data_IF_357866920955
#
_entry.id   IF_357866920955
#
_cell.length_a   1.000
_cell.length_b   1.000
_cell.length_c   1.000
_cell.angle_alpha   90.00
_cell.angle_beta   90.00
_cell.angle_gamma   90.00
#
_symmetry.space_group_name_H-M   'P 1'
#
loop_
_entity.id
_entity.type
_entity.pdbx_description
1 polymer ?
#
# COMPACT_ATOMS: atom_id res chain seq x y z
N UNK A 1 39.24 -1.55 11.81
CA UNK A 1 38.23 -2.61 11.13
C UNK A 1 36.75 -1.74 11.87
N UNK A 2 36.17 -0.91 10.90
CA UNK A 2 34.91 -0.14 10.48
C UNK A 2 33.69 -1.18 11.01
N UNK A 3 33.07 -0.93 11.88
CA UNK A 3 31.91 -1.94 12.23
C UNK A 3 30.83 -0.61 11.24
N UNK A 4 30.48 -1.61 10.30
CA UNK A 4 29.22 -1.18 9.50
C UNK A 4 27.89 -1.21 10.72
N UNK A 5 27.88 -0.08 11.01
CA UNK A 5 26.28 -0.10 11.91
C UNK A 5 25.48 0.68 10.55
N UNK A 6 24.17 -1.06 10.48
CA UNK A 6 23.61 -0.45 9.85
C UNK A 6 22.31 0.46 10.12
N UNK A 7 22.33 1.27 8.81
CA UNK A 7 21.45 2.49 9.02
C UNK A 7 19.87 1.67 10.07
N UNK A 8 19.56 2.30 10.96
CA UNK A 8 18.44 1.83 12.12
C UNK A 8 17.16 1.78 10.72
N UNK A 9 16.89 1.61 9.79
CA UNK A 9 15.86 1.24 8.95
C UNK A 9 15.41 0.28 8.91
N UNK A 10 14.06 0.01 8.78
CA UNK A 10 13.19 -1.70 8.62
C UNK A 10 13.54 -2.00 8.04
N UNK A 11 13.86 -1.82 6.69
CA UNK A 11 14.39 -2.58 5.43
C UNK A 11 15.86 -3.07 5.57
N UNK A 12 16.34 -2.48 5.76
CA UNK A 12 18.06 -2.91 6.35
C UNK A 12 17.86 -4.84 7.18
N UNK A 13 16.99 -4.23 8.10
CA UNK A 13 16.79 -5.43 9.01
C UNK A 13 16.02 -6.82 8.18
N UNK A 14 15.08 -6.25 7.55
CA UNK A 14 14.44 -7.49 6.45
C UNK A 14 14.99 -8.34 5.58
N UNK A 15 16.31 -7.18 4.98
CA UNK A 15 17.46 -7.34 4.38
C UNK A 15 18.41 -8.52 4.99
N UNK A 16 18.81 -8.37 5.94
CA UNK A 16 19.45 -8.97 7.23
C UNK A 16 19.19 -10.41 7.39
N UNK A 17 17.70 -10.64 7.57
CA UNK A 17 16.98 -11.93 8.24
C UNK A 17 16.70 -12.72 7.03
N UNK A 18 16.86 -12.04 5.46
CA UNK A 18 16.24 -12.62 4.40
C UNK A 18 17.80 -13.29 3.85
N UNK A 19 18.85 -12.63 3.98
CA UNK A 19 20.21 -13.06 3.54
C UNK A 19 20.52 -14.62 4.87
N UNK A 20 20.09 -14.39 6.15
CA UNK A 20 20.82 -15.36 6.91
C UNK A 20 19.80 -16.57 6.96
N UNK A 21 18.42 -16.35 6.12
CA UNK A 21 17.51 -17.30 6.11
C UNK A 21 17.87 -18.08 4.75
N UNK A 22 18.48 -17.46 3.83
CA UNK A 22 18.77 -18.14 2.28
C UNK A 22 19.93 -18.50 2.66
N UNK A 23 21.11 -18.40 3.37
CA UNK A 23 22.23 -18.81 3.21
C UNK A 23 22.25 -19.86 4.27
N UNK A 24 21.57 -20.19 5.46
CA UNK A 24 21.43 -21.30 6.24
C UNK A 24 19.63 -21.65 6.33
N UNK A 25 19.35 -22.34 5.19
CA UNK A 25 17.88 -22.33 4.65
C UNK A 25 17.29 -23.80 6.24
N UNK A 26 18.25 -24.84 6.66
CA UNK A 26 17.65 -25.64 7.26
C UNK A 26 18.04 -25.49 9.26
N UNK A 27 18.07 -24.15 9.66
CA UNK A 27 18.14 -23.40 10.80
C UNK A 27 16.29 -23.31 11.36
N UNK A 28 16.64 -23.87 12.30
CA UNK A 28 15.31 -23.50 12.94
C UNK A 28 15.32 -22.08 13.83
N UNK A 29 14.09 -21.52 13.88
CA UNK A 29 14.20 -20.53 14.61
C UNK A 29 14.80 -19.92 16.22
N UNK A 30 14.99 -20.56 16.77
CA UNK A 30 15.97 -20.52 17.83
C UNK A 30 17.87 -20.15 17.38
N UNK A 31 17.65 -21.28 16.36
CA UNK A 31 19.48 -21.10 16.11
C UNK A 31 19.46 -19.89 15.57
N UNK A 32 18.31 -18.71 14.39
CA UNK A 32 18.37 -17.92 13.65
C UNK A 32 18.56 -16.95 14.42
N UNK A 33 17.54 -16.89 15.44
CA UNK A 33 17.86 -16.00 16.74
C UNK A 33 19.39 -15.82 17.23
N UNK A 34 20.03 -16.69 17.69
CA UNK A 34 21.29 -17.09 18.18
C UNK A 34 22.69 -16.56 17.43
N UNK A 35 22.12 -16.14 15.89
CA UNK A 35 22.59 -15.98 14.88
C UNK A 35 22.91 -14.08 14.74
N UNK A 36 21.37 -13.91 14.74
CA UNK A 36 20.88 -12.65 14.23
C UNK A 36 21.11 -11.58 15.22
N UNK A 37 20.53 -12.37 16.66
CA UNK A 37 20.32 -10.90 17.48
C UNK A 37 21.54 -10.59 18.60
N UNK A 38 22.48 -11.24 18.35
CA UNK A 38 23.61 -10.76 19.05
C UNK A 38 24.41 -10.03 17.89
N UNK A 39 23.99 -9.95 16.69
CA UNK A 39 24.88 -8.97 15.92
C UNK A 39 24.09 -7.68 15.42
N UNK A 40 22.54 -7.74 15.03
CA UNK A 40 22.20 -6.67 14.06
C UNK A 40 21.00 -6.37 14.83
N UNK A 41 20.04 -6.60 15.97
CA UNK A 41 19.10 -6.39 16.24
C UNK A 41 18.65 -6.98 17.75
N UNK A 42 17.73 -6.71 18.34
CA UNK A 42 17.46 -6.63 19.82
C UNK A 42 16.58 -8.31 18.99
N UNK A 43 16.05 -9.23 20.36
CA UNK A 43 15.11 -10.44 20.14
C UNK A 43 13.38 -9.70 19.54
N UNK A 44 12.80 -8.79 20.39
CA UNK A 44 11.70 -8.33 19.97
C UNK A 44 11.79 -7.90 18.40
N UNK A 45 13.02 -7.14 18.03
CA UNK A 45 12.91 -6.42 17.03
C UNK A 45 12.62 -7.50 16.10
N UNK A 46 13.53 -8.35 15.85
CA UNK A 46 14.34 -9.84 15.24
C UNK A 46 12.60 -10.79 14.80
N UNK A 47 11.72 -10.36 15.40
CA UNK A 47 10.39 -11.39 16.01
C UNK A 47 9.25 -10.13 14.91
N UNK A 48 9.79 -9.34 15.29
CA UNK A 48 8.66 -8.16 14.40
C UNK A 48 9.23 -7.97 13.03
N UNK A 49 10.49 -8.36 12.62
CA UNK A 49 10.63 -7.85 11.22
C UNK A 49 10.42 -9.10 10.41
N UNK A 50 10.78 -10.41 11.33
CA UNK A 50 10.29 -11.81 10.70
C UNK A 50 8.91 -11.54 10.63
N UNK A 51 8.07 -11.47 11.26
CA UNK A 51 6.65 -11.16 10.99
C UNK A 51 6.08 -10.41 9.86
N UNK A 52 6.63 -8.93 9.92
CA UNK A 52 6.34 -8.21 8.73
C UNK A 52 6.85 -9.15 7.54
N UNK A 53 8.15 -10.05 7.28
CA UNK A 53 8.27 -11.01 6.11
C UNK A 53 7.69 -11.88 6.27
N UNK A 54 6.65 -12.59 6.62
CA UNK A 54 5.82 -13.73 6.65
C UNK A 54 4.71 -12.47 6.27
N UNK A 55 3.91 -11.73 6.80
CA UNK A 55 3.07 -11.06 6.36
C UNK A 55 3.13 -10.19 4.72
N UNK A 56 4.36 -9.71 4.50
CA UNK A 56 4.88 -9.50 2.83
C UNK A 56 4.58 -10.84 1.94
N UNK A 57 4.04 -12.15 2.77
CA UNK A 57 4.69 -13.29 1.89
C UNK A 57 5.98 -13.33 1.39
N UNK A 58 7.14 -12.48 1.66
CA UNK A 58 8.92 -12.94 1.19
C UNK A 58 9.66 -14.30 1.52
N UNK A 59 8.62 -14.86 2.92
CA UNK A 59 9.14 -16.37 3.79
C UNK A 59 7.81 -16.49 3.84
N UNK A 60 8.17 -18.35 3.96
CA UNK A 60 6.65 -19.05 4.63
C UNK A 60 7.42 -20.06 6.09
N UNK A 61 6.43 -20.01 6.91
CA UNK A 61 6.89 -20.24 8.06
C UNK A 61 6.43 -21.97 8.21
N UNK A 62 7.24 -23.05 8.19
CA UNK A 62 7.07 -24.46 8.16
C UNK A 62 7.48 -24.86 9.64
N UNK A 63 6.86 -25.83 10.08
CA UNK A 63 6.57 -26.90 11.13
C UNK A 63 7.06 -28.29 11.13
N UNK A 64 8.24 -28.19 11.49
CA UNK A 64 9.44 -29.73 11.65
C UNK A 64 9.44 -30.03 13.36
N UNK A 65 8.53 -31.28 13.16
CA UNK A 65 7.91 -31.56 14.66
C UNK A 65 7.81 -30.05 15.57
N UNK A 66 7.69 -30.31 16.72
CA UNK A 66 8.01 -28.71 17.48
C UNK A 66 9.08 -27.36 17.19
N UNK A 67 9.47 -27.66 15.83
CA UNK A 67 10.74 -26.46 15.63
C UNK A 67 10.36 -25.67 14.24
N UNK A 68 9.77 -24.56 14.21
CA UNK A 68 9.95 -23.17 13.59
C UNK A 68 10.64 -23.35 12.28
N UNK A 69 10.93 -23.76 10.61
CA UNK A 69 11.75 -23.34 9.83
C UNK A 69 11.12 -21.93 9.00
N UNK A 70 11.98 -21.16 8.42
CA UNK A 70 11.59 -20.34 7.46
C UNK A 70 12.43 -20.56 6.09
N UNK A 71 11.61 -20.53 5.28
CA UNK A 71 11.76 -20.95 3.81
C UNK A 71 11.47 -19.44 2.90
N UNK A 72 12.11 -19.41 1.92
CA UNK A 72 11.68 -18.12 0.82
C UNK A 72 11.00 -18.34 0.17
N UNK A 73 9.83 -17.75 -0.26
CA UNK A 73 8.75 -18.12 -0.96
C UNK A 73 9.25 -17.97 -2.51
N UNK A 74 8.95 -19.25 -2.75
CA UNK A 74 9.11 -19.39 -4.77
C UNK A 74 8.25 -18.51 -5.13
N UNK A 75 8.78 -18.69 -6.36
CA UNK A 75 8.32 -17.49 -7.80
C UNK A 75 7.41 -16.25 -7.06
N UNK A 76 8.05 -15.62 -5.87
CA UNK A 76 7.48 -14.75 -5.36
C UNK A 76 7.00 -13.47 -6.35
N UNK A 77 8.11 -13.17 -7.19
CA UNK A 77 7.65 -12.18 -8.32
C UNK A 77 6.16 -12.58 -8.99
N UNK A 78 6.37 -13.59 -9.44
CA UNK A 78 4.93 -14.13 -10.12
C UNK A 78 3.75 -13.60 -9.24
N UNK A 79 4.03 -14.51 -8.14
CA UNK A 79 2.72 -14.41 -7.24
C UNK A 79 2.08 -13.13 -6.46
N UNK A 80 3.35 -12.15 -6.22
CA UNK A 80 3.06 -10.59 -5.78
C UNK A 80 2.67 -10.09 -6.92
N UNK A 81 2.87 -10.31 -8.22
CA UNK A 81 1.84 -9.90 -9.71
C UNK A 81 0.52 -10.03 -9.53
N UNK A 82 0.21 -11.58 -9.68
CA UNK A 82 -0.67 -11.82 -9.22
C UNK A 82 -2.20 -11.40 -8.42
N UNK A 83 -1.33 -11.22 -7.26
CA UNK A 83 -1.79 -10.99 -5.72
C UNK A 83 -1.91 -9.26 -5.98
N UNK A 84 -1.21 -8.36 -6.16
CA UNK A 84 -1.63 -7.00 -6.94
C UNK A 84 -2.81 -6.70 -7.69
N UNK A 85 -2.72 -7.80 -9.00
CA UNK A 85 -3.95 -7.52 -9.93
C UNK A 85 -4.96 -7.83 -9.07
N UNK A 86 -5.15 -9.19 -8.78
CA UNK A 86 -6.61 -9.39 -7.64
C UNK A 86 -7.00 -8.51 -6.79
N UNK A 87 -5.80 -7.45 -6.15
CA UNK A 87 -6.21 -6.37 -5.12
C UNK A 87 -6.57 -4.94 -5.96
N UNK A 88 -5.99 -5.02 -6.72
CA UNK A 88 -6.94 -3.92 -7.81
C UNK A 88 -7.77 -3.74 -8.20
N UNK A 89 -8.13 -5.20 -8.91
CA UNK A 89 -9.27 -5.58 -9.52
C UNK A 89 -10.53 -5.45 -8.46
N UNK A 90 -10.33 -5.97 -7.03
CA UNK A 90 -11.28 -6.05 -6.37
C UNK A 90 -11.40 -4.88 -5.78
N UNK A 91 -10.58 -3.71 -5.71
CA UNK A 91 -10.85 -2.46 -4.87
C UNK A 91 -11.84 -1.54 -5.99
N UNK A 92 -11.39 -1.93 -7.43
CA UNK A 92 -12.02 -1.44 -8.30
C UNK A 92 -13.49 -1.55 -8.33
N UNK A 93 -13.47 -2.90 -8.45
CA UNK A 93 -15.36 -3.36 -8.10
C UNK A 93 -15.97 -2.80 -6.80
N UNK A 94 -14.93 -2.85 -5.76
CA UNK A 94 -15.45 -2.25 -4.76
C UNK A 94 -15.88 -0.64 -4.43
N UNK A 95 -14.92 0.17 -4.80
CA UNK A 95 -15.36 1.24 -5.39
C UNK A 95 -16.30 1.71 -6.42
N UNK A 96 -16.95 0.42 -7.04
CA UNK A 96 -17.53 0.72 -8.06
C UNK A 96 -18.87 0.90 -7.42
N UNK A 97 -19.51 0.25 -6.22
CA UNK A 97 -20.56 -0.51 -5.64
C UNK A 97 -20.57 0.81 -4.54
N UNK A 98 -19.78 1.35 -3.96
CA UNK A 98 -19.22 2.68 -2.90
C UNK A 98 -20.09 3.68 -3.65
N UNK A 99 -19.38 3.89 -4.67
CA UNK A 99 -19.71 4.98 -5.08
C UNK A 99 -21.50 5.78 -5.71
N UNK A 100 -22.27 4.46 -5.90
CA UNK A 100 -23.37 4.36 -6.22
C UNK A 100 -24.23 4.63 -4.88
N UNK A 101 -23.35 4.80 -3.85
CA UNK A 101 -24.39 5.13 -2.22
C UNK A 101 -24.04 6.41 -1.90
N UNK A 102 -23.15 6.94 -2.52
CA UNK A 102 -22.32 8.25 -2.28
C UNK A 102 -23.12 9.60 -2.24
N UNK A 103 -23.79 9.66 -3.24
CA UNK A 103 -24.61 10.58 -3.14
C UNK A 103 -26.09 10.78 -2.60
N UNK A 104 -26.39 10.06 -2.03
CA UNK A 104 -27.64 10.17 -1.50
C UNK A 104 -27.09 10.32 0.25
N UNK A 105 -25.68 9.92 1.05
CA UNK A 105 -25.53 10.25 1.79
C UNK A 105 -24.80 10.43 2.23
N UNK A 106 -23.69 11.25 1.25
CA UNK A 106 -22.59 12.59 1.34
C UNK A 106 -23.62 13.47 2.18
N UNK A 107 -24.48 14.14 1.27
CA UNK A 107 -25.38 15.48 1.91
C UNK A 107 -26.24 15.41 3.45
N UNK A 108 -26.20 13.97 4.09
CA UNK A 108 -26.42 13.98 5.02
C UNK A 108 -25.78 13.91 6.40
N UNK A 109 -24.34 14.03 6.21
CA UNK A 109 -23.14 13.84 6.62
C UNK A 109 -22.58 15.25 7.45
N UNK A 110 -22.20 15.58 8.34
CA UNK A 110 -21.33 16.80 8.99
C UNK A 110 -20.25 16.95 8.31
N UNK A 111 -19.69 18.25 8.15
CA UNK A 111 -18.42 18.81 7.49
C UNK A 111 -17.43 17.69 7.68
N UNK A 112 -16.89 17.10 8.81
CA UNK A 112 -15.58 16.72 9.19
C UNK A 112 -15.38 15.16 8.84
N UNK A 113 -17.11 14.24 8.90
CA UNK A 113 -17.66 13.43 7.78
C UNK A 113 -17.01 13.21 6.37
N UNK A 114 -17.67 14.65 6.06
CA UNK A 114 -17.88 14.92 4.57
C UNK A 114 -16.38 14.46 4.01
N UNK A 115 -15.31 15.65 4.50
CA UNK A 115 -14.10 15.92 4.32
C UNK A 115 -13.36 14.10 4.46
N UNK A 116 -13.64 13.72 5.65
CA UNK A 116 -12.92 12.03 6.17
C UNK A 116 -13.27 11.31 4.54
N UNK A 117 -14.57 11.05 4.23
CA UNK A 117 -15.01 10.19 3.11
C UNK A 117 -14.18 10.70 1.88
N UNK A 118 -14.61 12.23 1.53
CA UNK A 118 -13.55 12.57 0.33
C UNK A 118 -12.74 12.26 -0.37
N UNK A 119 -11.93 12.57 1.27
CA UNK A 119 -10.40 12.02 1.21
C UNK A 119 -10.00 10.28 0.79
N UNK A 120 -10.86 9.51 1.80
CA UNK A 120 -10.81 8.39 1.75
C UNK A 120 -11.17 8.02 0.14
N UNK A 121 -12.20 7.94 -0.15
CA UNK A 121 -12.66 7.95 -1.91
C UNK A 121 -11.80 8.62 -2.47
N UNK A 122 -11.11 9.58 -2.67
CA UNK A 122 -10.46 9.97 -3.96
C UNK A 122 -8.47 9.00 -3.68
N UNK A 123 -8.43 8.98 -2.33
CA UNK A 123 -7.15 8.01 -2.26
C UNK A 123 -7.29 6.58 -2.36
N UNK A 124 -8.35 5.88 -2.06
CA UNK A 124 -8.58 5.15 -2.91
C UNK A 124 -8.87 4.19 -4.39
N UNK A 125 -9.48 5.74 -4.93
CA UNK A 125 -9.51 5.58 -6.38
C UNK A 125 -8.45 5.76 -7.26
N UNK A 126 -7.19 6.53 -6.60
CA UNK A 126 -5.64 6.97 -7.08
C UNK A 126 -4.66 5.81 -6.53
N UNK A 127 -5.14 5.35 -5.56
CA UNK A 127 -4.49 3.74 -5.54
C UNK A 127 -4.51 3.27 -6.03
N UNK A 128 -6.27 2.76 -6.55
CA UNK A 128 -6.12 1.66 -7.24
C UNK A 128 -6.03 1.65 -8.82
N UNK A 129 -5.88 3.06 -9.20
CA UNK A 129 -5.34 3.42 -10.38
C UNK A 129 -3.80 3.27 -10.94
N UNK A 130 -3.04 3.81 -10.08
CA UNK A 130 -1.74 3.01 -10.04
C UNK A 130 -1.67 1.69 -9.87
N UNK A 131 -2.22 1.09 -9.07
CA UNK A 131 -2.30 -0.54 -9.58
C UNK A 131 -2.08 -1.02 -10.61
N UNK A 132 -3.00 -0.19 -11.39
CA UNK A 132 -3.55 -0.56 -12.86
C UNK A 132 -2.15 0.23 -13.53
N UNK A 133 -1.86 1.29 -13.30
CA UNK A 133 -0.58 1.98 -14.23
C UNK A 133 0.57 1.06 -13.57
N UNK A 134 0.75 0.55 -12.46
CA UNK A 134 2.28 -0.28 -12.09
C UNK A 134 1.83 -2.20 -13.21
N UNK A 135 0.90 -2.27 -13.08
CA UNK A 135 0.39 -3.42 -14.10
C UNK A 135 0.23 -3.43 -15.50
N UNK A 136 0.07 -2.56 -15.79
CA UNK A 136 0.56 -2.06 -17.52
C UNK A 136 2.11 -2.12 -17.26
N UNK A 137 2.77 -1.06 -16.37
CA UNK A 137 3.82 -0.92 -16.54
C UNK A 137 4.96 -2.39 -16.42
N UNK A 138 3.96 -2.97 -15.52
CA UNK A 138 5.12 -4.79 -15.57
C UNK A 138 4.73 -5.45 -16.84
N UNK A 139 3.66 -5.78 -16.86
CA UNK A 139 3.33 -6.51 -18.29
C UNK A 139 3.38 -6.01 -19.62
N UNK A 140 2.94 -4.90 -20.00
CA UNK A 140 3.64 -4.15 -21.16
C UNK A 140 3.83 -2.81 -21.41
N UNK A 141 5.23 -2.53 -21.21
CA UNK A 141 4.89 -0.82 -20.95
C UNK A 141 4.68 -0.06 -22.27
N UNK A 142 4.56 -0.85 -23.12
CA UNK A 142 4.44 -0.23 -24.52
C UNK A 142 2.38 -0.11 -24.78
N UNK A 143 2.01 -0.73 -24.14
CA UNK A 143 0.72 -0.72 -23.78
C UNK A 143 -0.21 -1.04 -22.73
N UNK A 144 -1.15 0.31 -22.43
CA UNK A 144 -2.66 0.29 -21.80
C UNK A 144 -3.46 -1.04 -21.75
N UNK A 145 -3.24 -1.98 -20.84
CA UNK A 145 -3.76 -2.92 -21.06
C UNK A 145 -4.89 -2.57 -20.13
N UNK A 146 -5.29 -2.07 -19.35
CA UNK A 146 -6.67 -1.60 -18.62
C UNK A 146 -7.08 -0.15 -19.03
N UNK A 147 -7.09 0.25 -20.12
CA UNK A 147 -7.79 1.08 -20.41
C UNK A 147 -8.71 1.86 -20.04
N UNK A 148 -9.88 0.70 -19.94
CA UNK A 148 -11.54 1.09 -19.56
C UNK A 148 -11.50 1.32 -18.09
N UNK A 149 -10.52 0.92 -17.22
CA UNK A 149 -10.39 0.88 -16.14
C UNK A 149 -9.79 2.09 -15.55
N UNK A 150 -9.11 2.23 -16.00
CA UNK A 150 -8.43 4.09 -16.07
C UNK A 150 -9.78 5.00 -16.45
N UNK A 151 -10.77 5.11 -17.81
CA UNK A 151 -11.03 5.83 -17.70
C UNK A 151 -12.43 5.91 -17.41
N UNK A 152 -12.43 4.73 -16.28
CA UNK A 152 -14.07 4.52 -15.69
C UNK A 152 -13.28 5.14 -14.01
N UNK A 153 -12.01 4.99 -13.39
CA UNK A 153 -11.48 5.68 -12.85
C UNK A 153 -11.57 7.12 -12.75
N UNK A 154 -11.48 7.70 -13.51
CA UNK A 154 -11.38 8.96 -14.34
C UNK A 154 -12.53 9.43 -14.30
N UNK A 155 -13.94 8.79 -14.28
CA UNK A 155 -15.69 9.38 -14.26
C UNK A 155 -15.70 9.49 -12.86
N UNK A 156 -15.48 8.07 -12.01
CA UNK A 156 -15.84 8.20 -10.53
C UNK A 156 -14.60 8.88 -9.77
N UNK A 157 -13.73 9.72 -10.58
CA UNK A 157 -12.71 10.80 -9.79
C UNK A 157 -13.77 12.48 -10.45
N UNK A 158 -14.51 12.25 -10.91
CA UNK A 158 -15.09 13.26 -11.96
C UNK A 158 -16.57 13.57 -10.73
N UNK A 159 -16.86 12.43 -10.76
CA UNK A 159 -18.65 11.85 -9.85
C UNK A 159 -17.66 12.49 -8.38
N UNK A 160 -17.01 12.11 -7.64
CA UNK A 160 -16.65 12.27 -6.40
C UNK A 160 -16.48 13.83 -6.11
N UNK A 161 -15.70 14.42 -7.28
CA UNK A 161 -15.66 16.38 -7.25
C UNK A 161 -17.08 16.85 -7.45
N UNK A 162 -17.46 15.52 -8.41
CA UNK A 162 -18.94 16.47 -8.55
C UNK A 162 -19.77 16.42 -6.97
N UNK A 163 -19.90 15.31 -6.31
CA UNK A 163 -20.86 15.24 -5.27
C UNK A 163 -20.41 16.67 -4.66
N UNK A 164 -18.89 16.59 -4.24
CA UNK A 164 -18.27 17.83 -2.86
C UNK A 164 -18.69 18.96 -3.62
N UNK A 165 -18.00 19.63 -4.88
CA UNK A 165 -18.77 20.83 -5.32
C UNK A 165 -19.58 21.40 -5.22
N UNK A 166 -20.81 19.91 -5.42
CA UNK A 166 -22.50 20.56 -5.27
C UNK A 166 -22.70 20.76 -4.22
N UNK A 167 -21.83 20.69 -2.75
CA UNK A 167 -22.26 20.62 -1.28
C UNK A 167 -22.09 22.20 -0.86
N UNK A 168 -22.80 22.52 0.14
CA UNK A 168 -23.33 23.53 0.44
C UNK A 168 -22.00 24.64 1.37
N UNK A 169 -21.24 23.40 1.79
CA UNK A 169 -19.89 23.70 2.40
C UNK A 169 -18.78 23.85 1.85
N UNK A 170 -18.85 23.87 0.62
CA UNK A 170 -17.68 23.52 -0.73
C UNK A 170 -16.48 24.22 -0.68
N UNK A 171 -17.03 25.47 0.01
CA UNK A 171 -15.17 26.34 -0.20
C UNK A 171 -14.65 25.72 1.29
N UNK A 172 -14.87 25.23 2.12
CA UNK A 172 -14.44 24.51 3.13
C UNK A 172 -14.11 23.25 3.00
N UNK A 173 -14.88 22.46 2.64
CA UNK A 173 -14.69 21.02 2.14
C UNK A 173 -13.29 20.88 1.39
N UNK A 174 -13.86 21.58 -0.18
CA UNK A 174 -12.72 21.07 -1.10
C UNK A 174 -11.76 21.24 -0.55
N UNK A 175 -10.77 22.63 -0.47
CA UNK A 175 -9.37 22.57 -0.04
C UNK A 175 -8.88 21.79 1.13
N UNK A 176 -9.89 21.34 1.98
CA UNK A 176 -9.49 20.63 2.94
C UNK A 176 -8.77 19.41 2.37
N UNK A 177 -9.92 18.59 1.50
CA UNK A 177 -9.84 17.41 0.85
C UNK A 177 -8.26 17.70 0.41
N UNK A 178 -8.36 18.11 -0.89
CA UNK A 178 -7.44 18.98 -2.25
C UNK A 178 -5.96 18.71 -0.78
N UNK A 179 -5.93 19.86 -0.05
CA UNK A 179 -4.53 19.36 0.33
C UNK A 179 -4.09 18.49 1.04
N UNK A 180 -5.18 17.48 1.80
CA UNK A 180 -5.02 16.29 2.25
C UNK A 180 -4.67 15.16 1.29
N UNK A 181 -4.73 15.44 0.37
CA UNK A 181 -4.68 14.18 -1.04
C UNK A 181 -2.98 14.91 -1.49
N UNK A 182 -2.53 15.96 -1.47
CA UNK A 182 -1.21 16.64 -1.69
C UNK A 182 -1.22 17.93 -2.47
N UNK A 183 -2.42 18.21 -3.03
CA UNK A 183 -2.70 19.64 -3.73
C UNK A 183 -2.57 20.68 -2.72
N UNK A 184 -1.52 21.69 -2.91
CA UNK A 184 -0.94 22.73 -2.11
C UNK A 184 -1.50 23.96 -2.28
N UNK A 185 -3.01 24.38 -2.11
CA UNK A 185 -3.23 25.50 -2.53
C UNK A 185 -2.43 26.71 -1.93
N UNK A 186 -1.95 26.97 -0.76
CA UNK A 186 -0.86 28.53 -0.62
C UNK A 186 0.09 29.05 -1.30
N UNK A 187 0.43 28.02 -2.24
CA UNK A 187 1.34 28.95 -2.84
C UNK A 187 1.18 29.44 -4.53
N UNK A 188 -0.18 28.73 -4.57
CA UNK A 188 -0.30 29.47 -6.31
C UNK A 188 -1.41 30.56 -6.48
N UNK A 189 -2.14 30.48 -5.36
CA UNK A 189 -3.92 31.23 -5.77
C UNK A 189 -3.64 32.48 -5.98
N UNK A 190 -2.00 33.75 -5.96
CA UNK A 190 -1.79 35.05 -6.56
C UNK A 190 -1.62 34.96 -7.93
N UNK A 191 -0.92 33.39 -8.60
CA UNK A 191 -0.75 34.20 -9.77
C UNK A 191 -1.60 33.30 -10.80
N UNK A 192 -2.86 33.41 -10.31
CA UNK A 192 -4.00 32.77 -11.53
C UNK A 192 -4.51 34.38 -12.08
N UNK A 193 -4.17 35.33 -11.82
CA UNK A 193 -4.95 36.84 -12.14
C UNK A 193 -4.92 37.18 -13.94
#
# INVERSE_FOLDING_TARGET
MSQFEPETNGVERERVILEEIRKYPDLHHNALIKKIVPKFMAKTTFEKTRDSLIEKNVISCSMRGNRKFYTLTENYQKRSLLLIERITIANFHFLQHELKRLQDDFHHKDVNEKISKGIQLLRELLQTDNGFTILDSIKNSKKTLYKDEHLEIQEMISFVLQVISNDKDVDFIFPSIMSCIGFDFTKNFEEIK
#
